data_IF_199069988233
#
_entry.id   IF_199069988233
#
_cell.length_a   1.000
_cell.length_b   1.000
_cell.length_c   1.000
_cell.angle_alpha   90.00
_cell.angle_beta   90.00
_cell.angle_gamma   90.00
#
_symmetry.space_group_name_H-M   'P 1'
#
loop_
_entity.id
_entity.type
_entity.pdbx_description
1 polymer ?
#
# COMPACT_ATOMS: atom_id res chain seq x y z
N UNK A 1 -14.46 -51.94 22.59
CA UNK A 1 -14.09 -51.93 21.52
C UNK A 1 -14.91 -51.37 20.94
N UNK A 2 -14.94 -50.02 20.26
CA UNK A 2 -15.28 -49.02 19.01
C UNK A 2 -14.85 -47.80 19.04
N UNK A 3 -13.97 -47.44 18.37
CA UNK A 3 -13.28 -46.04 17.83
C UNK A 3 -13.68 -45.49 16.81
N UNK A 4 -14.64 -44.03 17.12
CA UNK A 4 -14.51 -43.58 15.66
C UNK A 4 -14.55 -41.97 16.05
N UNK A 5 -13.79 -41.44 15.59
CA UNK A 5 -13.54 -39.92 14.75
C UNK A 5 -13.43 -39.28 15.72
N UNK A 6 -12.61 -38.66 15.53
CA UNK A 6 -11.81 -37.00 15.86
C UNK A 6 -12.36 -36.33 14.87
N UNK A 7 -13.19 -35.17 14.58
CA UNK A 7 -13.18 -34.09 13.15
C UNK A 7 -11.49 -33.10 13.30
N UNK A 8 -10.82 -33.14 12.87
CA UNK A 8 -9.64 -32.51 12.64
C UNK A 8 -9.70 -31.52 11.55
N UNK A 9 -9.34 -30.51 11.54
CA UNK A 9 -9.39 -29.30 10.37
C UNK A 9 -10.33 -28.17 10.26
N UNK A 10 -10.13 -27.01 10.17
CA UNK A 10 -10.78 -25.70 9.76
C UNK A 10 -10.21 -24.48 10.27
N UNK A 11 -8.61 -24.51 9.37
CA UNK A 11 -8.10 -23.52 9.52
C UNK A 11 -8.67 -22.06 9.60
N UNK A 12 -8.53 -21.46 10.56
CA UNK A 12 -9.02 -19.59 10.50
C UNK A 12 -8.56 -18.96 9.77
N UNK A 13 -7.98 -19.39 8.40
CA UNK A 13 -7.49 -18.25 7.55
C UNK A 13 -8.18 -17.50 6.74
N UNK A 14 -9.60 -17.09 7.35
CA UNK A 14 -11.01 -15.83 6.88
C UNK A 14 -10.41 -14.75 6.93
N UNK A 15 -9.25 -14.19 7.70
CA UNK A 15 -9.55 -12.63 7.70
C UNK A 15 -8.88 -12.31 6.68
N UNK A 16 -8.49 -12.38 5.57
CA UNK A 16 -7.42 -11.15 4.84
C UNK A 16 -8.90 -11.57 3.70
N UNK A 17 -9.95 -12.17 3.47
CA UNK A 17 -10.73 -12.24 2.50
C UNK A 17 -12.26 -10.77 3.30
N UNK A 18 -12.06 -10.69 4.51
CA UNK A 18 -13.17 -9.85 4.48
C UNK A 18 -12.37 -8.24 4.41
N UNK A 19 -11.38 -8.04 4.75
CA UNK A 19 -10.89 -6.70 4.67
C UNK A 19 -10.25 -6.56 3.10
N UNK A 20 -10.23 -7.58 2.07
CA UNK A 20 -10.16 -7.31 0.41
C UNK A 20 -11.77 -7.04 0.54
N UNK A 21 -12.39 -7.84 0.62
CA UNK A 21 -13.99 -7.48 0.33
C UNK A 21 -14.88 -6.27 0.79
N UNK A 22 -14.11 -5.40 2.17
CA UNK A 22 -14.43 -4.10 2.45
C UNK A 22 -13.83 -3.22 1.45
N UNK A 23 -12.52 -3.39 1.09
CA UNK A 23 -11.82 -2.47 0.00
C UNK A 23 -12.03 -2.87 -1.12
N UNK A 24 -12.96 -4.00 -1.56
CA UNK A 24 -13.38 -4.22 -2.95
C UNK A 24 -14.42 -3.14 -3.50
N UNK A 25 -15.62 -3.11 -1.81
CA UNK A 25 -16.72 -2.60 -1.65
C UNK A 25 -16.35 -0.92 -1.41
N UNK A 26 -15.05 -0.62 -1.27
CA UNK A 26 -14.59 0.85 -0.90
C UNK A 26 -14.10 1.58 -2.74
N UNK A 27 -13.31 0.47 -3.21
CA UNK A 27 -13.16 0.59 -4.10
C UNK A 27 -14.39 1.02 -5.47
N UNK A 28 -15.46 0.41 -5.00
CA UNK A 28 -16.89 0.42 -5.53
C UNK A 28 -17.56 1.50 -5.39
N UNK A 29 -17.18 2.26 -3.72
CA UNK A 29 -17.56 3.28 -3.08
C UNK A 29 -17.59 4.75 -3.87
N UNK A 30 -17.03 4.25 -5.19
CA UNK A 30 -17.86 5.11 -6.27
C UNK A 30 -19.13 5.85 -6.17
N UNK A 31 -20.04 5.02 -5.25
CA UNK A 31 -21.25 5.03 -5.02
C UNK A 31 -21.12 5.72 -3.34
N UNK A 32 -20.71 6.26 -2.62
CA UNK A 32 -20.36 6.72 -0.88
C UNK A 32 -19.57 8.00 -1.61
N UNK A 33 -20.84 8.87 -1.54
CA UNK A 33 -20.33 10.15 -1.61
C UNK A 33 -19.87 10.87 -0.22
N UNK A 34 -20.01 10.52 0.46
CA UNK A 34 -19.11 11.28 1.66
C UNK A 34 -17.80 10.29 2.20
N UNK A 35 -17.84 9.35 1.83
CA UNK A 35 -15.93 8.70 1.81
C UNK A 35 -15.25 9.83 0.73
N UNK A 36 -16.18 9.53 -0.47
CA UNK A 36 -15.44 10.36 -1.67
C UNK A 36 -14.97 12.01 -0.80
N UNK A 37 -15.96 12.45 -0.65
CA UNK A 37 -16.03 14.17 -0.40
C UNK A 37 -14.43 14.17 0.86
N UNK A 38 -14.63 13.58 2.39
CA UNK A 38 -13.51 13.27 3.00
C UNK A 38 -12.34 12.83 2.53
N UNK A 39 -12.55 12.03 1.25
CA UNK A 39 -10.81 12.00 0.75
C UNK A 39 -10.70 13.32 -0.01
N UNK A 40 -11.46 13.92 -0.78
CA UNK A 40 -10.89 15.14 -1.28
C UNK A 40 -10.47 16.47 -0.29
N UNK A 41 -11.54 16.20 1.07
CA UNK A 41 -10.99 17.32 1.99
C UNK A 41 -9.58 16.75 2.43
N UNK A 42 -9.30 15.33 2.69
CA UNK A 42 -8.07 15.38 3.23
C UNK A 42 -7.28 15.85 1.87
N UNK A 43 -6.88 15.35 0.89
CA UNK A 43 -6.20 15.92 0.16
C UNK A 43 -6.00 17.22 0.01
N UNK A 44 -7.07 18.32 0.03
CA UNK A 44 -6.90 19.69 0.05
C UNK A 44 -6.04 20.08 1.13
N UNK A 45 -6.80 19.87 2.36
CA UNK A 45 -6.08 20.16 3.44
C UNK A 45 -4.94 19.91 3.66
N UNK A 46 -4.13 18.61 3.01
CA UNK A 46 -2.37 18.08 3.38
C UNK A 46 -1.28 19.60 3.41
N UNK A 47 -1.22 20.34 2.57
CA UNK A 47 -0.76 21.53 3.04
C UNK A 47 -0.73 22.40 4.03
N UNK A 48 -1.66 22.01 4.71
CA UNK A 48 -1.51 22.24 6.17
C UNK A 48 -1.83 21.38 7.70
N UNK A 49 -1.70 20.47 6.87
CA UNK A 49 -1.69 18.89 8.14
C UNK A 49 -0.38 19.44 9.33
N UNK A 50 -0.94 19.63 10.37
CA UNK A 50 0.19 19.73 11.59
C UNK A 50 1.19 18.45 12.08
N UNK A 51 2.13 18.60 12.90
CA UNK A 51 2.94 17.37 13.18
C UNK A 51 1.91 16.23 13.66
N UNK A 52 1.07 16.86 14.14
CA UNK A 52 0.27 15.47 15.26
C UNK A 52 -0.28 14.51 13.32
N UNK A 53 -0.90 15.30 12.60
CA UNK A 53 -1.68 15.15 11.62
C UNK A 53 -0.69 13.96 10.53
N UNK A 54 0.69 14.57 10.64
CA UNK A 54 1.77 13.83 9.94
C UNK A 54 2.24 12.53 10.44
N UNK A 55 2.13 12.68 12.02
CA UNK A 55 2.47 11.15 13.14
C UNK A 55 1.22 10.30 12.78
N UNK A 56 -0.07 10.87 12.61
CA UNK A 56 -1.47 9.75 12.03
C UNK A 56 -0.93 8.78 11.32
N UNK A 57 -0.55 10.22 10.23
CA UNK A 57 -0.31 9.67 9.02
C UNK A 57 0.66 8.50 8.38
N UNK A 58 2.07 8.45 9.71
CA UNK A 58 2.75 7.65 9.48
C UNK A 58 2.83 6.62 10.24
N UNK A 59 1.45 6.23 11.21
CA UNK A 59 1.28 5.76 12.10
C UNK A 59 0.29 4.73 11.10
N UNK A 60 -0.91 5.31 10.39
CA UNK A 60 -1.37 4.57 9.72
C UNK A 60 -1.41 3.80 8.12
N UNK A 61 0.04 3.97 8.12
CA UNK A 61 0.70 3.33 6.94
C UNK A 61 0.89 1.93 7.56
N UNK A 62 1.25 1.90 8.76
CA UNK A 62 1.84 0.55 9.56
C UNK A 62 0.37 -0.78 9.69
N UNK A 63 -0.77 0.48 9.98
CA UNK A 63 -1.89 -0.47 10.46
C UNK A 63 -2.49 -1.46 8.46
N UNK A 64 -2.90 -2.42 8.79
CA UNK A 64 -3.57 -3.30 7.98
C UNK A 64 -4.59 -2.19 7.04
N UNK A 65 -5.67 -2.04 7.62
CA UNK A 65 -7.24 -1.04 6.88
C UNK A 65 -6.33 0.71 6.52
N UNK A 66 -5.57 1.28 7.74
CA UNK A 66 -5.88 2.98 7.47
C UNK A 66 -4.58 2.88 6.57
N UNK A 67 -3.89 2.07 6.26
CA UNK A 67 -2.81 2.39 4.87
C UNK A 67 -3.43 3.16 3.71
N UNK A 68 -4.18 2.12 3.36
CA UNK A 68 -5.35 1.99 2.34
C UNK A 68 -5.99 3.54 2.08
N UNK A 69 -6.20 4.75 3.11
CA UNK A 69 -6.46 5.94 3.33
C UNK A 69 -4.80 6.65 3.06
N UNK A 70 -4.09 6.54 3.38
CA UNK A 70 -3.06 7.24 2.79
C UNK A 70 -2.19 7.36 1.33
N UNK A 71 -2.96 5.98 1.04
CA UNK A 71 -2.00 5.27 -0.46
C UNK A 71 -3.40 6.14 -1.05
N UNK A 72 -4.73 6.52 -0.62
CA UNK A 72 -5.68 7.18 -1.89
C UNK A 72 -5.55 8.62 -1.68
N UNK A 73 -5.05 9.33 -0.57
CA UNK A 73 -4.62 10.83 -0.40
C UNK A 73 -3.63 10.98 -1.57
N UNK A 74 -2.45 10.17 -1.72
CA UNK A 74 -1.34 10.71 -2.26
C UNK A 74 -1.24 9.82 -3.60
N UNK A 75 -2.03 9.19 -3.98
CA UNK A 75 -2.59 8.35 -5.04
C UNK A 75 -2.36 9.48 -6.14
N UNK A 76 -2.80 10.65 -6.30
CA UNK A 76 -2.81 11.46 -6.92
C UNK A 76 -2.47 13.04 -6.45
N UNK A 77 -1.03 12.75 -5.77
CA UNK A 77 -0.60 14.16 -5.61
C UNK A 77 1.05 13.71 -5.10
N UNK A 78 1.80 14.71 -5.14
CA UNK A 78 3.16 14.21 -4.52
C UNK A 78 3.54 13.19 -3.08
N UNK A 79 4.20 12.75 -2.54
CA UNK A 79 4.22 12.23 -1.56
C UNK A 79 5.50 12.68 -0.66
N UNK A 80 4.80 13.07 0.08
CA UNK A 80 5.62 14.07 1.31
C UNK A 80 7.01 13.37 1.70
N UNK A 81 8.47 13.68 1.58
CA UNK A 81 9.82 12.90 2.24
C UNK A 81 9.79 12.30 3.43
N UNK A 82 9.12 12.88 4.41
CA UNK A 82 8.51 12.08 5.82
C UNK A 82 7.68 11.11 5.48
N UNK A 83 6.88 10.70 4.67
CA UNK A 83 6.26 9.54 4.51
C UNK A 83 7.17 8.13 3.75
N UNK A 84 7.77 8.83 2.59
CA UNK A 84 8.70 8.06 1.99
C UNK A 84 8.83 6.62 2.32
N UNK A 85 9.61 6.42 3.62
CA UNK A 85 10.18 5.13 3.96
C UNK A 85 9.19 4.64 5.11
N UNK A 86 8.26 5.23 5.30
CA UNK A 86 6.93 4.63 6.13
C UNK A 86 5.77 3.68 4.49
N UNK A 87 5.88 4.78 3.26
CA UNK A 87 5.26 3.97 2.70
C UNK A 87 5.31 2.95 1.99
N UNK A 88 6.96 2.92 2.19
CA UNK A 88 7.47 1.83 1.27
C UNK A 88 7.72 0.81 2.22
N UNK A 89 7.69 0.27 3.71
CA UNK A 89 7.48 -0.27 4.18
C UNK A 89 6.11 -0.57 4.21
N UNK A 90 5.27 -0.21 4.38
CA UNK A 90 3.99 -0.50 4.08
C UNK A 90 3.69 -0.86 2.85
N UNK A 91 4.49 -0.82 1.96
CA UNK A 91 4.32 -1.50 0.34
C UNK A 91 4.84 -3.43 0.29
N UNK A 92 5.70 -3.18 1.14
CA UNK A 92 6.64 -4.51 1.03
C UNK A 92 5.95 -5.29 2.21
N UNK A 93 5.12 -5.06 3.66
CA UNK A 93 4.52 -5.49 4.22
C UNK A 93 3.44 -6.55 3.79
N UNK A 94 2.60 -5.61 3.07
CA UNK A 94 1.48 -5.98 2.45
C UNK A 94 1.79 -7.76 1.53
N UNK A 95 1.09 -8.43 1.99
CA UNK A 95 1.03 -9.85 1.20
C UNK A 95 0.57 -10.04 0.09
N UNK A 96 -0.28 -9.45 -0.74
CA UNK A 96 -0.71 -9.29 -2.07
C UNK A 96 -0.13 -8.27 -2.99
N UNK A 97 0.67 -8.78 -3.82
CA UNK A 97 1.54 -8.20 -4.67
C UNK A 97 0.62 -7.03 -5.94
N UNK A 98 -0.67 -6.91 -5.41
CA UNK A 98 -1.55 -6.45 -6.40
C UNK A 98 -2.00 -5.20 -5.82
N UNK A 99 -2.22 -5.29 -5.29
CA UNK A 99 -2.33 -4.21 -3.83
C UNK A 99 -1.36 -3.57 -3.52
N UNK A 100 0.37 -3.79 -2.83
CA UNK A 100 1.24 -3.24 -2.87
C UNK A 100 1.46 -1.77 -3.77
N UNK A 101 1.36 -2.18 -4.73
CA UNK A 101 1.50 -1.42 -5.93
C UNK A 101 0.81 0.68 -5.86
N UNK A 102 -0.27 -0.05 -5.09
CA UNK A 102 -0.99 1.52 -4.77
C UNK A 102 -0.89 2.41 -3.78
N UNK A 103 0.85 1.85 -3.09
CA UNK A 103 1.25 2.37 -2.54
C UNK A 103 2.78 3.09 -2.57
N UNK A 104 3.13 1.85 -4.16
CA UNK A 104 4.37 1.84 -4.67
C UNK A 104 4.41 3.27 -5.77
N UNK A 105 3.39 3.28 -6.58
CA UNK A 105 3.31 4.17 -7.79
C UNK A 105 3.31 5.57 -7.45
N UNK A 106 2.85 6.03 -6.14
CA UNK A 106 3.01 7.61 -5.69
C UNK A 106 4.15 7.68 -5.55
N UNK A 107 5.18 6.62 -5.20
CA UNK A 107 6.63 7.09 -4.18
C UNK A 107 7.52 7.21 -5.92
N UNK A 108 6.88 6.08 -6.89
CA UNK A 108 7.83 6.69 -7.91
C UNK A 108 7.79 7.77 -9.10
N UNK A 109 6.27 7.83 -9.02
CA UNK A 109 6.16 9.51 -9.72
C UNK A 109 6.98 10.46 -9.23
N UNK A 110 6.52 10.86 -7.44
CA UNK A 110 7.20 11.97 -6.79
C UNK A 110 8.89 11.49 -6.41
N UNK A 111 8.96 10.15 -6.18
CA UNK A 111 10.86 10.54 -6.30
C UNK A 111 11.34 10.00 -6.94
N UNK A 112 11.01 9.36 -8.05
CA UNK A 112 12.00 8.28 -9.15
C UNK A 112 11.93 6.84 -8.80
N UNK A 113 12.27 6.33 -9.52
CA UNK A 113 12.66 4.68 -9.52
C UNK A 113 13.97 4.23 -9.05
N UNK A 114 15.01 5.42 -8.75
CA UNK A 114 16.41 4.96 -8.37
C UNK A 114 16.22 5.28 -6.97
N UNK A 115 15.75 5.97 -6.29
CA UNK A 115 15.43 6.25 -4.87
C UNK A 115 14.20 5.15 -4.47
N UNK A 116 13.52 4.25 -4.84
CA UNK A 116 12.35 3.47 -4.89
C UNK A 116 13.37 2.12 -4.81
N UNK A 117 14.03 2.02 -5.82
CA UNK A 117 15.08 0.40 -5.64
C UNK A 117 16.37 0.54 -4.67
N UNK A 118 16.45 2.43 -4.49
CA UNK A 118 17.77 2.03 -2.81
C UNK A 118 16.97 2.07 -2.03
N UNK A 119 15.74 2.35 -1.43
CA UNK A 119 15.26 2.17 -0.29
C UNK A 119 14.41 0.50 -0.05
N UNK A 120 14.19 0.05 -1.32
CA UNK A 120 13.90 -1.47 -0.99
C UNK A 120 14.92 -1.92 -1.04
N UNK A 121 16.20 -1.71 -1.18
CA UNK A 121 17.82 -2.51 -0.97
C UNK A 121 18.00 -2.12 0.14
N UNK A 122 17.77 -0.90 0.99
CA UNK A 122 17.80 -1.04 2.77
C UNK A 122 16.96 -1.77 3.32
N UNK A 123 15.53 -1.94 3.08
CA UNK A 123 14.48 -2.65 3.64
C UNK A 123 14.91 -4.16 3.20
N UNK A 124 15.76 -4.61 1.98
CA UNK A 124 16.15 -6.11 1.95
C UNK A 124 17.32 -6.64 3.11
N UNK A 125 18.40 -5.12 3.05
CA UNK A 125 19.04 -5.55 3.96
C UNK A 125 19.08 -5.62 5.67
N UNK A 126 18.22 -5.36 5.73
CA UNK A 126 17.36 -4.73 7.14
C UNK A 126 17.09 -6.59 7.75
N UNK A 127 16.65 -7.43 6.80
CA UNK A 127 16.14 -8.36 7.40
C UNK A 127 14.24 -8.31 7.81
N UNK A 128 14.34 -7.19 7.69
CA UNK A 128 12.87 -6.83 8.84
C UNK A 128 11.71 -7.62 7.80
N UNK A 129 12.03 -7.99 6.45
CA UNK A 129 10.86 -7.91 5.29
C UNK A 129 11.22 -9.54 4.66
N UNK A 130 10.64 -10.42 4.38
CA UNK A 130 10.48 -11.23 3.72
C UNK A 130 11.14 -11.15 2.19
N UNK A 131 12.08 -11.39 1.76
CA UNK A 131 12.77 -11.09 0.36
C UNK A 131 12.34 -11.26 -0.57
N UNK A 132 11.05 -12.16 -0.69
CA UNK A 132 9.95 -12.38 -1.70
C UNK A 132 8.77 -11.15 -1.56
N UNK A 133 9.00 -10.40 -0.82
CA UNK A 133 7.87 -9.17 -0.99
C UNK A 133 8.65 -8.25 -1.58
N UNK A 134 9.94 -8.22 -0.85
CA UNK A 134 10.68 -6.96 -2.00
C UNK A 134 10.70 -7.56 -3.57
N UNK A 135 11.12 -8.64 -3.65
CA UNK A 135 11.00 -9.18 -5.36
C UNK A 135 9.63 -8.64 -5.63
N UNK A 136 8.26 -8.49 -4.94
CA UNK A 136 7.14 -8.12 -5.34
C UNK A 136 7.11 -6.48 -5.50
N UNK A 137 7.62 -6.20 -4.62
CA UNK A 137 7.96 -4.56 -4.98
C UNK A 137 8.60 -4.11 -6.10
N UNK A 138 9.79 -4.74 -6.39
CA UNK A 138 10.52 -4.57 -7.22
C UNK A 138 9.96 -4.97 -8.95
N UNK A 139 9.00 -5.66 -9.20
CA UNK A 139 8.73 -6.28 -10.47
C UNK A 139 7.96 -4.98 -11.02
N UNK A 140 7.37 -3.93 -9.86
CA UNK A 140 6.43 -2.99 -10.01
C UNK A 140 7.23 -1.69 -10.41
N UNK A 141 8.55 -1.84 -9.75
CA UNK A 141 9.61 -0.99 -10.08
C UNK A 141 9.73 -0.57 -11.66
N UNK A 142 10.10 -2.09 -12.25
CA UNK A 142 10.53 -2.64 -13.37
C UNK A 142 10.01 -2.55 -14.45
N UNK A 143 8.57 -2.74 -14.32
CA UNK A 143 6.86 -2.64 -15.64
C UNK A 143 6.52 -1.42 -15.18
N UNK A 144 6.63 -0.19 -14.78
CA UNK A 144 6.52 1.13 -14.86
C UNK A 144 7.72 1.74 -15.87
N UNK A 145 8.49 1.11 -15.81
CA UNK A 145 9.72 1.49 -16.92
C UNK A 145 9.12 1.45 -18.39
N UNK A 146 8.46 0.40 -18.50
CA UNK A 146 7.86 0.44 -19.83
C UNK A 146 6.68 0.85 -20.01
N UNK A 147 5.62 1.15 -18.91
CA UNK A 147 4.80 2.07 -18.86
C UNK A 147 5.18 3.73 -19.66
N UNK A 148 6.21 4.18 -18.55
CA UNK A 148 6.14 5.37 -19.23
C UNK A 148 7.54 5.17 -20.82
N UNK A 149 7.99 4.60 -21.09
CA UNK A 149 8.61 4.61 -22.36
C UNK A 149 7.06 4.07 -23.59
N UNK A 150 6.48 3.68 -23.49
CA UNK A 150 5.58 3.52 -23.95
C UNK A 150 4.78 4.94 -24.68
N UNK A 151 4.69 5.32 -23.30
CA UNK A 151 4.49 7.04 -23.80
C UNK A 151 4.88 8.26 -24.75
N UNK A 152 5.92 7.53 -25.12
CA UNK A 152 6.69 8.44 -25.84
C UNK A 152 6.78 8.06 -27.22
N UNK A 153 5.75 7.48 -28.10
CA UNK A 153 5.25 7.45 -29.61
C UNK A 153 4.32 7.72 -29.81
N UNK A 154 3.73 9.07 -29.84
CA UNK A 154 2.43 9.62 -30.20
C UNK A 154 2.57 10.68 -30.98
#
# INVERSE_FOLDING_TARGET
MRARRNPSQGGVDDDLGGALQLWRDAIRARRNAEAFERLQAARKRVARNTDDDWEWLAAALADPEKKWFVAHVFGRQPVPRRLFGSMMRAAVIDVDPSTNRWLLEPCLETFGRAAVIEELGWLKQSGEVPGQRIEWALYWCTREVERLRGTSRS
#
